data_IF_841615673084
#
_entry.id   IF_841615673084
#
_cell.length_a   1.000
_cell.length_b   1.000
_cell.length_c   1.000
_cell.angle_alpha   90.00
_cell.angle_beta   90.00
_cell.angle_gamma   90.00
#
_symmetry.space_group_name_H-M   'P 1'
#
loop_
_entity.id
_entity.type
_entity.pdbx_description
1 polymer ?
#
# COMPACT_ATOMS: atom_id res chain seq x y z
N UNK A 1 -10.48 -2.81 2.86
CA UNK A 1 -10.57 -3.28 1.94
C UNK A 1 -9.78 -4.81 2.11
N UNK A 2 -10.33 -5.64 1.35
CA UNK A 2 -9.81 -7.29 0.90
C UNK A 2 -9.10 -7.36 -0.12
N UNK A 3 -7.43 -8.06 0.06
CA UNK A 3 -7.17 -8.40 -0.99
C UNK A 3 -7.32 -9.86 -1.17
N UNK A 4 -7.69 -11.29 -2.28
CA UNK A 4 -6.93 -12.38 -2.01
C UNK A 4 -6.29 -12.69 -2.95
N UNK A 5 -5.05 -13.48 -2.53
CA UNK A 5 -3.99 -13.78 -3.34
C UNK A 5 -4.59 -15.28 -4.11
N UNK A 6 -4.94 -15.11 -4.95
CA UNK A 6 -5.64 -16.82 -5.52
C UNK A 6 -4.30 -17.39 -6.07
N UNK A 7 -3.49 -17.47 -5.84
CA UNK A 7 -2.31 -18.34 -5.54
C UNK A 7 -2.44 -19.50 -4.72
N UNK A 8 -2.60 -18.75 -3.66
CA UNK A 8 -2.78 -19.70 -2.28
C UNK A 8 -3.90 -19.13 -1.34
N UNK A 9 -4.96 -19.15 -2.14
CA UNK A 9 -6.19 -18.69 -1.75
C UNK A 9 -6.16 -17.77 -0.45
N UNK A 10 -5.10 -16.95 -0.03
CA UNK A 10 -5.00 -16.24 1.53
C UNK A 10 -5.72 -14.92 0.92
N UNK A 11 -6.53 -14.63 2.04
CA UNK A 11 -7.18 -13.07 2.38
C UNK A 11 -5.99 -12.49 2.90
N UNK A 12 -6.16 -10.94 2.91
CA UNK A 12 -5.52 -10.39 2.99
C UNK A 12 -6.53 -9.03 3.63
N UNK A 13 -6.71 -8.65 4.91
CA UNK A 13 -7.68 -7.11 5.07
C UNK A 13 -6.14 -6.27 5.65
N UNK A 14 -6.86 -4.84 4.85
CA UNK A 14 -6.02 -4.04 4.52
C UNK A 14 -7.01 -3.03 5.43
N UNK A 15 -6.05 -2.22 6.59
CA UNK A 15 -6.50 -0.97 7.33
C UNK A 15 -6.90 0.03 6.82
N UNK A 16 -7.49 1.15 6.70
CA UNK A 16 -7.75 2.54 6.27
C UNK A 16 -6.98 3.15 5.70
N UNK A 17 -5.74 2.86 5.97
CA UNK A 17 -4.10 3.50 5.75
C UNK A 17 -3.72 2.77 4.24
N UNK A 18 -3.62 1.51 4.37
CA UNK A 18 -3.21 0.69 3.55
C UNK A 18 -4.35 0.44 2.25
N UNK A 19 -5.45 0.55 2.42
CA UNK A 19 -6.27 0.47 1.92
C UNK A 19 -6.26 1.98 0.66
N UNK A 20 -5.92 3.43 1.87
CA UNK A 20 -5.29 4.64 0.64
C UNK A 20 -4.26 4.53 -0.20
N UNK A 21 -3.11 4.12 0.44
CA UNK A 21 -1.75 3.78 -0.08
C UNK A 21 -1.74 3.08 -1.34
N UNK A 22 -2.77 1.69 -1.26
CA UNK A 22 -3.26 0.72 -2.27
C UNK A 22 -3.76 1.41 -3.66
N UNK A 23 -4.57 1.94 -3.31
CA UNK A 23 -5.26 2.48 -3.90
C UNK A 23 -4.77 3.64 -4.80
N UNK A 24 -3.90 4.44 -4.01
CA UNK A 24 -3.43 5.32 -4.90
C UNK A 24 -1.96 5.13 -5.56
N UNK A 25 -1.42 3.56 -5.67
CA UNK A 25 -0.95 2.72 -6.44
C UNK A 25 -1.40 2.30 -7.93
N UNK A 26 -2.54 1.92 -7.19
CA UNK A 26 -2.77 1.25 -8.55
C UNK A 26 -3.65 1.88 -9.54
N UNK A 27 -3.75 3.48 -9.07
CA UNK A 27 -4.41 4.40 -9.87
C UNK A 27 -3.37 5.10 -11.20
N UNK A 28 -1.76 4.25 -10.35
CA UNK A 28 -0.54 4.35 -11.90
C UNK A 28 0.52 5.69 -10.46
N UNK A 29 -0.14 6.30 -9.66
CA UNK A 29 0.49 7.20 -8.43
C UNK A 29 2.03 6.57 -8.07
N UNK A 30 2.87 7.63 -7.72
CA UNK A 30 3.91 7.27 -7.10
C UNK A 30 3.85 6.59 -5.61
N UNK A 31 4.83 5.72 -5.01
CA UNK A 31 4.98 5.77 -3.62
C UNK A 31 4.87 7.40 -2.79
N UNK A 32 5.74 8.45 -3.69
CA UNK A 32 6.10 9.24 -2.79
C UNK A 32 4.33 10.11 -2.53
N UNK A 33 3.43 10.26 -3.70
CA UNK A 33 2.56 10.70 -3.76
C UNK A 33 1.18 9.75 -2.42
N UNK A 34 1.58 8.82 -2.35
CA UNK A 34 0.84 7.87 -1.46
C UNK A 34 1.47 8.75 -0.38
N UNK A 35 2.54 8.86 0.39
CA UNK A 35 3.15 9.20 1.10
C UNK A 35 2.25 10.42 1.37
N UNK A 36 2.21 11.43 0.56
CA UNK A 36 1.82 12.95 0.84
C UNK A 36 0.47 13.34 0.65
N UNK A 37 -0.41 12.09 0.68
CA UNK A 37 -2.25 12.08 0.24
C UNK A 37 -2.30 11.33 1.97
N UNK A 38 -1.22 10.54 2.42
CA UNK A 38 -1.60 9.64 3.61
C UNK A 38 -1.01 11.02 4.60
N UNK A 39 -0.34 11.39 4.62
CA UNK A 39 0.41 12.47 5.11
C UNK A 39 -0.41 14.18 5.62
N UNK A 40 -1.81 14.45 4.27
CA UNK A 40 -2.01 15.12 4.59
C UNK A 40 -3.58 14.32 5.33
N UNK A 41 -4.35 13.43 4.74
CA UNK A 41 -5.15 12.57 5.45
C UNK A 41 -5.30 12.71 6.74
N UNK A 42 -3.45 12.34 7.34
CA UNK A 42 -3.21 12.00 9.16
C UNK A 42 -2.00 12.82 9.91
N UNK A 43 -2.32 14.30 9.41
CA UNK A 43 -1.47 15.17 9.93
C UNK A 43 -0.74 14.46 11.18
N UNK A 44 -1.52 14.55 12.18
CA UNK A 44 -0.56 13.60 13.60
C UNK A 44 0.12 12.63 13.35
N UNK A 45 -0.11 11.72 12.11
CA UNK A 45 0.92 10.83 12.06
C UNK A 45 1.95 11.08 10.72
N UNK A 46 2.15 11.92 10.51
CA UNK A 46 2.51 12.40 8.97
C UNK A 46 3.86 12.05 9.02
N UNK A 47 4.95 11.79 10.31
CA UNK A 47 6.18 11.73 10.15
C UNK A 47 6.59 9.92 10.11
N UNK A 48 5.66 9.63 10.12
CA UNK A 48 4.98 8.11 10.08
C UNK A 48 5.04 7.08 8.76
N UNK A 49 4.43 8.39 7.61
CA UNK A 49 3.87 7.99 6.63
C UNK A 49 4.69 7.21 5.21
N UNK A 50 5.64 7.86 5.69
CA UNK A 50 7.08 7.50 4.54
C UNK A 50 6.99 5.62 5.22
N UNK A 51 7.38 5.29 6.14
CA UNK A 51 7.53 4.26 7.03
C UNK A 51 6.84 2.93 6.92
N UNK A 52 4.98 3.58 6.95
CA UNK A 52 3.87 3.13 6.83
C UNK A 52 4.14 2.63 5.40
N UNK A 53 3.90 3.17 4.15
CA UNK A 53 3.89 3.26 3.16
C UNK A 53 4.59 2.03 2.47
N UNK A 54 6.23 2.30 2.83
CA UNK A 54 7.54 0.98 2.71
C UNK A 54 7.05 -0.08 3.51
N UNK A 55 6.83 -0.05 4.54
CA UNK A 55 6.30 -1.07 5.15
C UNK A 55 5.35 -2.20 4.35
N UNK A 56 3.82 -1.28 4.19
CA UNK A 56 3.55 -2.04 3.48
C UNK A 56 3.23 -2.53 1.96
N UNK A 57 4.63 -1.71 1.15
CA UNK A 57 4.61 -2.14 0.03
C UNK A 57 5.48 -3.48 -0.17
N UNK A 58 6.25 -3.37 0.92
CA UNK A 58 7.12 -4.75 1.24
C UNK A 58 6.35 -5.78 1.74
N UNK A 59 5.36 -5.57 2.00
CA UNK A 59 4.83 -6.53 2.69
C UNK A 59 3.80 -7.09 1.52
N UNK A 60 3.14 -6.29 0.64
CA UNK A 60 2.41 -6.93 -0.56
C UNK A 60 3.48 -7.54 -1.62
N UNK A 61 5.11 -7.02 -1.63
CA UNK A 61 5.96 -8.07 -2.56
C UNK A 61 6.14 -9.38 -1.55
N UNK A 62 6.41 -9.17 -0.36
CA UNK A 62 6.71 -10.58 0.35
C UNK A 62 5.41 -11.55 0.13
N UNK A 63 4.26 -11.22 0.09
CA UNK A 63 3.02 -11.78 0.07
C UNK A 63 2.81 -12.01 -1.52
N UNK A 64 3.73 -11.89 -2.08
CA UNK A 64 3.92 -12.01 -4.13
C UNK A 64 2.11 -11.28 -4.72
N UNK A 65 1.80 -10.28 -3.92
CA UNK A 65 0.38 -9.85 -4.24
C UNK A 65 0.58 -8.59 -5.49
N UNK A 66 1.97 -8.00 -5.15
CA UNK A 66 2.33 -7.31 -6.58
C UNK A 66 3.45 -7.43 -7.05
N UNK A 67 3.34 -7.61 -8.47
CA UNK A 67 4.57 -7.70 -9.56
C UNK A 67 5.46 -6.40 -9.43
N UNK A 68 6.88 -6.15 -9.73
CA UNK A 68 7.52 -5.25 -10.40
C UNK A 68 6.96 -5.26 -11.90
N UNK A 69 6.70 -3.97 -12.40
CA UNK A 69 6.26 -3.63 -13.73
C UNK A 69 7.19 -4.54 -14.39
N UNK A 70 6.78 -5.89 -15.22
CA UNK A 70 7.58 -6.05 -16.59
C UNK A 70 7.39 -5.23 -17.74
N UNK A 71 8.34 -4.38 -17.67
CA UNK A 71 8.67 -3.57 -18.93
C UNK A 71 9.32 -4.01 -20.17
#
# INVERSE_FOLDING_TARGET
MVLLDRSSGKYWQLNATGALVLRTLLEGATSEKAVHDLAERYPAAAHRAADDVDLLIGRLRTAGLIGEERV
#
